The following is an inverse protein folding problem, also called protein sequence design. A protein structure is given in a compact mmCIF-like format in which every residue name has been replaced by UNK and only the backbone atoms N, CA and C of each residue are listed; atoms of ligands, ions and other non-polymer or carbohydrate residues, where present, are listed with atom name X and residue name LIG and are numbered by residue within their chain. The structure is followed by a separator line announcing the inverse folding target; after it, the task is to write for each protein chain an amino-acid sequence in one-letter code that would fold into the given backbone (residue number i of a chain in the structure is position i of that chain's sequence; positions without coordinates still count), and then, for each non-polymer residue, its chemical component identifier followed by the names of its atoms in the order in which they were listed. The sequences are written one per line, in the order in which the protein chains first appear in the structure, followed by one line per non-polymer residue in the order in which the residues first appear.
data_IF_316748025021
#
_entry.id   IF_316748025021
#
_cell.length_a   1.000
_cell.length_b   1.000
_cell.length_c   1.000
_cell.angle_alpha   90.00
_cell.angle_beta   90.00
_cell.angle_gamma   90.00
#
_symmetry.space_group_name_H-M   'P 1'
#
loop_
_entity.id
_entity.type
_entity.pdbx_description
1 polymer ?
#
# COMPACT_ATOMS: atom_id res chain seq x y z
N UNK A 1 -8.10 2.64 7.08
CA UNK A 1 -8.86 4.34 7.16
C UNK A 1 -9.70 3.79 8.41
N UNK A 2 -8.99 4.81 8.93
CA UNK A 2 -9.56 4.78 10.93
C UNK A 2 -10.74 5.90 10.98
N UNK A 3 -10.75 7.46 10.22
CA UNK A 3 -11.25 8.48 9.85
C UNK A 3 -11.65 9.06 8.73
N UNK A 4 -12.61 9.96 8.97
CA UNK A 4 -12.40 10.96 7.57
C UNK A 4 -12.79 12.14 8.21
N UNK A 5 -12.60 13.50 7.73
CA UNK A 5 -12.60 14.64 7.98
C UNK A 5 -13.92 15.45 7.58
N UNK A 6 -14.86 15.91 8.55
CA UNK A 6 -16.25 16.82 8.02
C UNK A 6 -15.60 17.97 7.59
N UNK A 7 -15.47 18.64 6.31
CA UNK A 7 -15.73 19.73 6.35
C UNK A 7 -16.18 20.70 6.74
N UNK A 8 -17.75 20.64 7.07
CA UNK A 8 -18.31 21.49 7.32
C UNK A 8 -18.22 21.27 9.29
N UNK A 9 -17.94 20.37 9.18
CA UNK A 9 -18.00 20.33 10.71
C UNK A 9 -16.88 21.06 11.58
N UNK A 10 -15.78 21.30 10.78
CA UNK A 10 -14.37 21.27 10.92
C UNK A 10 -13.57 20.54 11.90
N UNK A 11 -14.33 18.83 12.09
CA UNK A 11 -13.44 17.61 12.88
C UNK A 11 -13.75 16.45 12.09
N UNK A 12 -12.74 15.12 12.86
CA UNK A 12 -12.57 14.56 12.31
C UNK A 12 -13.51 13.39 13.04
N UNK A 13 -13.93 12.76 12.02
CA UNK A 13 -14.97 11.46 12.90
C UNK A 13 -14.21 10.29 12.30
N UNK A 14 -14.98 9.09 13.58
CA UNK A 14 -14.43 7.74 12.71
C UNK A 14 -15.12 6.85 11.71
N UNK A 15 -14.36 6.41 10.97
CA UNK A 15 -15.15 5.60 9.72
C UNK A 15 -16.60 5.01 10.02
N UNK A 16 -16.62 4.42 11.50
CA UNK A 16 -17.21 3.69 11.30
C UNK A 16 -18.68 4.16 11.38
N UNK A 17 -18.38 5.56 11.62
CA UNK A 17 -20.23 6.35 11.56
C UNK A 17 -21.03 6.91 10.79
N UNK A 18 -19.97 6.60 9.27
CA UNK A 18 -20.32 6.63 7.97
C UNK A 18 -21.04 5.83 7.22
N UNK A 19 -22.25 5.61 6.15
CA UNK A 19 -22.84 4.85 5.88
C UNK A 19 -22.81 5.77 4.20
N UNK A 20 -23.33 4.53 3.25
CA UNK A 20 -23.52 5.10 1.72
C UNK A 20 -25.18 5.50 2.49
N UNK A 21 -25.85 6.91 1.79
CA UNK A 21 -27.18 6.77 1.48
C UNK A 21 -27.34 6.06 1.02
N UNK A 22 -27.56 5.31 -0.27
CA UNK A 22 -28.50 4.33 -1.17
C UNK A 22 -28.72 3.06 -0.44
N UNK A 23 -27.77 2.53 0.61
CA UNK A 23 -28.04 1.41 0.96
C UNK A 23 -27.68 0.85 2.49
N UNK A 24 -27.48 2.56 3.10
CA UNK A 24 -27.00 2.00 4.45
C UNK A 24 -25.82 1.31 4.83
N UNK A 25 -25.09 0.61 3.77
CA UNK A 25 -23.82 -0.23 4.25
C UNK A 25 -23.14 0.81 4.82
N UNK A 26 -22.31 0.60 6.15
CA UNK A 26 -21.42 1.38 6.73
C UNK A 26 -19.99 1.22 5.67
N UNK A 27 -19.12 2.23 5.87
CA UNK A 27 -17.85 2.43 4.58
C UNK A 27 -17.02 1.37 5.54
N UNK A 28 -16.76 1.29 6.39
CA UNK A 28 -16.14 -0.14 7.16
C UNK A 28 -16.53 -1.43 6.65
N UNK A 29 -17.74 -1.81 6.87
CA UNK A 29 -18.03 -2.84 6.44
C UNK A 29 -17.80 -3.75 4.85
N UNK A 30 -18.58 -2.36 4.19
CA UNK A 30 -17.67 -2.16 2.46
C UNK A 30 -16.64 -2.32 2.12
N UNK A 31 -15.29 -2.18 3.08
CA UNK A 31 -14.04 -2.47 3.02
C UNK A 31 -13.94 -3.14 3.25
N UNK A 32 -14.06 -4.35 4.22
CA UNK A 32 -13.81 -5.42 4.97
C UNK A 32 -14.56 -6.03 4.21
N UNK A 33 -15.62 -6.43 3.64
CA UNK A 33 -16.31 -7.37 2.61
C UNK A 33 -15.35 -7.38 1.42
N UNK A 34 -14.80 -7.04 0.65
CA UNK A 34 -13.84 -6.83 -0.16
C UNK A 34 -12.12 -7.17 0.30
N UNK A 35 -11.43 -6.62 1.42
CA UNK A 35 -10.68 -6.90 2.07
C UNK A 35 -10.77 -8.69 2.28
N UNK A 36 -12.10 -9.50 2.64
CA UNK A 36 -12.14 -10.97 2.87
C UNK A 36 -11.90 -11.46 1.09
N UNK A 37 -12.10 -10.89 0.35
CA UNK A 37 -11.95 -11.62 -1.16
C UNK A 37 -9.85 -11.49 -1.27
N UNK A 38 -9.24 -11.14 -1.05
CA UNK A 38 -7.77 -11.20 -1.19
C UNK A 38 -7.63 -12.19 0.06
N UNK A 39 -6.09 -12.99 -0.90
CA UNK A 39 -5.66 -13.85 -0.12
C UNK A 39 -4.62 -13.02 1.01
N UNK A 40 -4.06 -13.96 2.18
CA UNK A 40 -3.46 -13.24 3.26
C UNK A 40 -1.84 -12.60 2.73
N UNK A 41 -1.66 -13.26 1.27
CA UNK A 41 -0.10 -12.47 0.60
C UNK A 41 -0.21 -11.56 -0.01
N UNK A 42 -1.60 -11.07 -0.63
CA UNK A 42 -1.89 -10.38 -1.33
C UNK A 42 -2.59 -9.65 -0.17
N UNK A 43 -3.37 -9.16 0.28
CA UNK A 43 -2.94 -8.12 1.70
C UNK A 43 -1.80 -7.87 2.31
N UNK A 44 -0.76 -8.63 2.26
CA UNK A 44 0.34 -8.35 2.44
C UNK A 44 0.82 -7.59 1.84
N UNK A 45 1.11 -8.36 0.54
CA UNK A 45 1.80 -7.26 -0.72
C UNK A 45 1.15 -6.12 -0.98
N UNK A 46 -0.27 -5.95 -0.63
CA UNK A 46 -0.87 -4.15 -0.84
C UNK A 46 -0.88 -3.65 0.44
N UNK A 47 -0.16 -4.25 1.15
CA UNK A 47 -0.54 -3.32 2.80
C UNK A 47 0.90 -2.91 2.43
N UNK A 48 0.99 -1.19 3.44
CA UNK A 48 2.04 -0.40 3.81
C UNK A 48 3.20 -1.58 4.57
N UNK A 49 2.90 -2.54 4.99
CA UNK A 49 3.70 -3.20 6.09
C UNK A 49 4.78 -3.81 5.11
N UNK A 50 3.96 -4.40 4.13
CA UNK A 50 4.82 -5.12 2.68
C UNK A 50 5.54 -4.38 2.12
N UNK A 51 5.10 -2.82 1.74
CA UNK A 51 5.62 -1.79 1.50
C UNK A 51 7.16 -1.83 1.86
N UNK A 52 6.90 -1.70 3.33
CA UNK A 52 8.45 -1.46 4.21
C UNK A 52 9.16 -2.47 3.94
N UNK A 53 9.09 -3.67 4.33
CA UNK A 53 9.41 -4.80 4.30
C UNK A 53 10.11 -5.32 2.89
N UNK A 54 9.49 -5.19 1.44
CA UNK A 54 10.29 -5.06 0.31
C UNK A 54 11.35 -4.22 0.23
N UNK A 55 10.57 -2.96 0.68
CA UNK A 55 12.04 -1.78 -0.01
C UNK A 55 13.12 -1.64 1.05
N UNK A 56 13.01 -2.64 2.35
CA UNK A 56 14.20 -2.50 3.24
C UNK A 56 14.91 -3.68 2.32
N UNK A 57 14.27 -5.24 2.35
CA UNK A 57 15.28 -5.88 1.47
C UNK A 57 15.82 -5.82 0.03
N UNK A 58 15.15 -4.71 -0.61
CA UNK A 58 16.19 -4.44 -1.80
C UNK A 58 17.03 -3.13 -1.22
N UNK A 59 17.03 -2.48 -0.59
CA UNK A 59 17.75 -1.37 0.07
C UNK A 59 18.98 -2.19 0.69
N UNK A 60 18.94 -3.17 1.64
CA UNK A 60 19.78 -4.05 2.33
C UNK A 60 20.57 -4.86 1.16
N UNK A 61 20.00 -5.87 -0.10
CA UNK A 61 20.62 -6.22 -1.13
C UNK A 61 21.28 -5.18 -1.91
N UNK A 62 21.07 -4.01 -2.25
CA UNK A 62 21.74 -3.39 -2.85
C UNK A 62 22.99 -2.55 -2.30
N UNK A 63 22.99 -2.55 -0.76
CA UNK A 63 23.91 -2.16 0.27
C UNK A 63 25.20 -3.22 -0.06
N UNK A 64 24.60 -4.69 0.47
CA UNK A 64 25.33 -5.62 0.40
C UNK A 64 26.47 -5.73 -1.11
N UNK A 65 25.48 -5.43 -1.98
CA UNK A 65 26.84 -5.42 -3.70
C UNK A 65 27.25 -4.60 -3.45
N UNK A 66 27.07 -3.30 -3.34
CA UNK A 66 28.21 -1.95 -3.22
C UNK A 66 29.37 -2.30 -2.29
N UNK A 67 28.96 -2.96 -1.25
CA UNK A 67 29.85 -2.88 0.01
C UNK A 67 30.78 -4.31 -0.57
N UNK A 68 30.19 -5.54 -1.03
CA UNK A 68 31.18 -6.18 -1.41
C UNK A 68 31.74 -6.91 -2.52
N UNK A 69 30.78 -6.26 -3.58
CA UNK A 69 31.15 -6.11 -5.18
C UNK A 69 31.99 -5.24 -5.50
N UNK A 70 31.59 -4.48 -5.20
CA UNK A 70 31.80 -2.98 -5.96
C UNK A 70 33.24 -2.55 -4.60
N UNK A 71 32.92 -2.53 -3.50
CA UNK A 71 34.03 -2.10 -2.52
C UNK A 71 34.18 -0.69 -2.06
N UNK A 72 32.80 -0.03 -2.62
CA UNK A 72 32.89 1.73 -2.50
C UNK A 72 31.45 1.84 -1.92
N UNK A 73 31.88 2.77 -0.45
CA UNK A 73 30.70 2.90 0.63
C UNK A 73 30.08 3.56 -0.05
N UNK A 74 30.25 4.69 -0.62
CA UNK A 74 29.58 5.78 -0.73
C UNK A 74 28.36 5.39 -2.32
N UNK A 75 29.15 4.63 -3.08
CA UNK A 75 28.71 3.85 -3.71
C UNK A 75 26.73 2.93 -3.52
N UNK A 76 27.64 2.27 -2.63
CA UNK A 76 26.74 1.08 -1.68
C UNK A 76 25.38 2.13 -1.05
N UNK A 77 25.94 2.82 -0.40
CA UNK A 77 25.07 4.17 0.52
C UNK A 77 24.16 4.70 -0.90
N UNK A 78 24.67 4.95 -1.66
CA UNK A 78 23.65 5.78 -3.12
C UNK A 78 22.87 4.33 -3.58
N UNK A 79 23.33 3.53 -4.18
CA UNK A 79 22.33 2.22 -4.42
C UNK A 79 21.22 1.59 -3.37
N UNK A 80 21.55 1.63 -2.59
CA UNK A 80 20.87 1.42 -1.53
C UNK A 80 19.25 2.28 -1.45
N UNK A 81 20.11 3.61 -1.36
CA UNK A 81 18.69 4.56 -0.93
C UNK A 81 17.57 4.33 -2.52
N UNK A 82 18.84 4.74 -3.77
CA UNK A 82 18.17 4.41 -4.85
C UNK A 82 16.88 3.10 -4.88
N UNK A 83 17.45 1.99 -4.13
CA UNK A 83 16.61 0.48 -4.59
C UNK A 83 15.68 0.79 -3.66
N UNK A 84 15.74 1.42 -2.69
CA UNK A 84 14.71 1.73 -1.63
C UNK A 84 12.86 2.64 -2.42
N UNK A 85 14.04 3.71 -2.65
CA UNK A 85 13.19 4.83 -3.42
C UNK A 85 12.23 4.30 -4.40
N UNK A 86 12.98 3.26 -5.67
CA UNK A 86 12.43 2.06 -7.02
C UNK A 86 11.69 1.42 -6.56
N UNK A 87 11.76 0.84 -5.02
CA UNK A 87 10.40 -0.26 -4.72
C UNK A 87 9.36 0.19 -4.35
N UNK A 88 9.75 1.29 -3.59
CA UNK A 88 8.40 2.68 -2.96
C UNK A 88 7.55 2.98 -4.13
N UNK A 89 8.14 3.14 -5.12
CA UNK A 89 7.44 3.63 -6.57
C UNK A 89 7.06 2.38 -7.02
N UNK A 90 7.75 1.88 -7.20
CA UNK A 90 6.79 0.35 -8.21
C UNK A 90 5.88 0.15 -7.42
N UNK A 91 5.98 -0.28 -5.95
CA UNK A 91 5.00 -0.94 -5.09
C UNK A 91 3.34 -0.17 -5.31
N UNK A 92 3.38 1.18 -4.99
CA UNK A 92 2.63 2.54 -5.28
C UNK A 92 1.98 2.37 -6.17
N UNK A 93 2.64 2.40 -7.42
CA UNK A 93 2.06 2.91 -8.82
C UNK A 93 1.54 1.38 -9.38
N UNK A 94 2.29 0.15 -9.41
CA UNK A 94 2.01 -1.02 -10.29
C UNK A 94 1.58 -1.81 -9.39
N UNK A 95 2.35 -2.44 -8.35
CA UNK A 95 2.24 -3.68 -7.47
C UNK A 95 0.66 -3.36 -6.55
N UNK A 96 0.64 -2.24 -5.33
CA UNK A 96 -1.32 -1.95 -5.54
C UNK A 96 -1.94 -2.07 -6.31
N UNK A 97 -2.11 -1.49 -7.26
CA UNK A 97 -3.14 -1.40 -8.76
C UNK A 97 -3.51 -2.62 -9.17
N UNK A 98 -2.10 -3.40 -9.14
CA UNK A 98 -1.76 -4.97 -10.07
C UNK A 98 -3.40 -5.82 -9.03
N UNK A 99 -2.55 -5.96 -7.45
CA UNK A 99 -3.29 -6.70 -6.52
C UNK A 99 -4.91 -6.53 -6.55
N UNK A 100 -5.11 -5.04 -6.64
CA UNK A 100 -6.48 -4.30 -6.82
C UNK A 100 -7.23 -4.87 -7.86
N UNK A 101 -6.46 -4.68 -8.75
CA UNK A 101 -6.91 -5.44 -10.44
C UNK A 101 -7.58 -6.77 -10.43
N UNK A 102 -6.40 -8.10 -9.54
CA UNK A 102 -6.59 -9.03 -9.58
C UNK A 102 -7.44 -9.76 -8.71
N UNK A 103 -8.21 -9.10 -7.66
CA UNK A 103 -8.94 -9.48 -6.35
C UNK A 103 -9.91 -8.90 -6.71
N UNK A 104 -10.38 -7.81 -7.37
CA UNK A 104 -11.46 -6.82 -7.29
C UNK A 104 -12.01 -6.67 -9.03
N UNK A 105 -11.23 -7.35 -10.03
CA UNK A 105 -11.45 -6.86 -11.49
C UNK A 105 -11.16 -5.80 -12.03
N UNK A 106 -11.01 -4.43 -10.99
CA UNK A 106 -11.16 -3.15 -11.20
C UNK A 106 -9.68 -2.71 -10.24
N UNK A 107 -9.00 -1.35 -10.82
CA UNK A 107 -7.56 -0.81 -10.22
C UNK A 107 -8.66 0.07 -9.53
N UNK A 108 -9.75 0.31 -9.53
CA UNK A 108 -10.44 1.87 -9.04
C UNK A 108 -11.48 1.37 -8.00
N UNK A 109 -11.43 1.07 -6.78
CA UNK A 109 -12.34 0.56 -6.08
C UNK A 109 -13.59 1.20 -6.23
N UNK A 110 -13.41 2.16 -6.64
CA UNK A 110 -15.34 3.33 -6.52
C UNK A 110 -16.07 3.25 -7.50
N UNK A 111 -15.30 1.80 -8.13
CA UNK A 111 -16.61 0.86 -9.56
C UNK A 111 -16.60 0.16 -9.25
N UNK A 112 -16.93 -0.68 -7.83
CA UNK A 112 -17.30 -1.40 -7.55
C UNK A 112 -18.76 -1.08 -6.62
N UNK A 113 -19.96 -1.49 -7.34
CA UNK A 113 -21.56 -1.37 -7.19
C UNK A 113 -21.35 -2.46 -5.45
#
# INVERSE_FOLDING_TARGET
MTGTYCAQCDDAFPITEFAWADTGERISEYYERYRQQASPTQRFLASRAGMFVMAAAAGLLALLVGLLVLNMTVAAVILAVVAVVATITLHTLSLGPMVLKQVLGTSDPRLLD
#
